data_IF_963841529658
#
_entry.id   IF_963841529658
#
_cell.length_a   1.000
_cell.length_b   1.000
_cell.length_c   1.000
_cell.angle_alpha   90.00
_cell.angle_beta   90.00
_cell.angle_gamma   90.00
#
_symmetry.space_group_name_H-M   'P 1'
#
loop_
_entity.id
_entity.type
_entity.pdbx_description
1 polymer ?
#
# COMPACT_ATOMS: atom_id res chain seq x y z
N UNK A 1 8.72 1.86 -28.56
CA UNK A 1 9.16 0.77 -27.76
C UNK A 1 8.65 -0.88 -27.75
N UNK A 2 9.23 -1.65 -27.63
CA UNK A 2 8.69 -3.25 -27.90
C UNK A 2 7.97 -3.23 -26.43
N UNK A 3 6.81 -3.62 -26.10
CA UNK A 3 6.14 -4.03 -24.67
C UNK A 3 7.02 -5.17 -24.19
N UNK A 4 7.70 -6.07 -25.60
CA UNK A 4 8.45 -7.57 -25.69
C UNK A 4 9.48 -7.33 -24.86
N UNK A 5 10.26 -6.02 -24.99
CA UNK A 5 11.74 -5.70 -24.05
C UNK A 5 11.56 -5.41 -22.65
N UNK A 6 10.35 -4.90 -22.80
CA UNK A 6 9.71 -4.19 -21.16
C UNK A 6 9.35 -5.84 -20.23
N UNK A 7 8.55 -6.82 -21.11
CA UNK A 7 8.07 -7.60 -20.13
C UNK A 7 9.40 -8.71 -20.12
N UNK A 8 10.16 -8.88 -21.01
CA UNK A 8 11.51 -9.62 -20.23
C UNK A 8 12.55 -9.63 -19.60
N UNK A 9 12.60 -7.99 -19.41
CA UNK A 9 12.85 -7.10 -18.55
C UNK A 9 12.55 -7.36 -16.85
N UNK A 10 11.38 -7.59 -16.88
CA UNK A 10 10.10 -7.77 -15.49
C UNK A 10 10.73 -9.13 -15.30
N UNK A 11 10.58 -10.18 -16.49
CA UNK A 11 10.89 -11.72 -16.30
C UNK A 11 12.41 -12.25 -15.75
N UNK A 12 13.15 -11.37 -16.28
CA UNK A 12 14.79 -11.42 -15.45
C UNK A 12 14.99 -11.24 -14.20
N UNK A 13 13.82 -9.76 -13.98
CA UNK A 13 14.14 -9.08 -11.93
C UNK A 13 13.71 -10.47 -11.85
N UNK A 14 12.50 -10.73 -12.23
CA UNK A 14 11.80 -12.39 -11.06
C UNK A 14 12.32 -13.05 -10.97
N UNK A 15 13.34 -13.53 -11.87
CA UNK A 15 14.14 -14.80 -11.87
C UNK A 15 15.65 -14.68 -11.16
N UNK A 16 16.05 -12.94 -11.08
CA UNK A 16 17.19 -12.75 -10.30
C UNK A 16 17.22 -12.55 -8.76
N UNK A 17 17.97 -12.63 -7.50
CA UNK A 17 18.29 -12.98 -6.23
C UNK A 17 17.42 -11.41 -5.74
N UNK A 18 16.06 -11.49 -5.07
CA UNK A 18 15.24 -10.40 -4.42
C UNK A 18 15.88 -9.98 -3.47
N UNK A 19 16.95 -10.38 -2.89
CA UNK A 19 17.91 -9.85 -2.04
C UNK A 19 18.48 -8.90 -2.50
N UNK A 20 19.24 -8.84 -4.01
CA UNK A 20 19.74 -7.87 -4.77
C UNK A 20 18.98 -6.99 -5.87
N UNK A 21 17.48 -6.81 -5.21
CA UNK A 21 16.33 -6.08 -6.58
C UNK A 21 17.23 -5.16 -7.07
N UNK A 22 17.58 -3.88 -6.34
CA UNK A 22 18.24 -2.58 -5.99
C UNK A 22 18.74 -2.61 -6.95
N UNK A 23 20.30 -3.74 -7.07
CA UNK A 23 21.07 -3.89 -7.83
C UNK A 23 21.51 -4.24 -9.17
N UNK A 24 20.29 -5.03 -9.09
CA UNK A 24 19.43 -6.04 -10.39
C UNK A 24 18.97 -5.19 -11.24
N UNK A 25 17.94 -4.16 -10.75
CA UNK A 25 17.54 -3.09 -11.12
C UNK A 25 18.40 -2.09 -11.82
N UNK A 26 19.46 -1.64 -11.21
CA UNK A 26 20.07 -0.64 -11.40
C UNK A 26 21.17 -0.93 -12.70
N UNK A 27 21.34 -1.81 -12.42
CA UNK A 27 22.37 -2.71 -13.71
C UNK A 27 21.56 -3.16 -14.89
N UNK A 28 20.30 -3.59 -14.82
CA UNK A 28 18.95 -3.68 -16.14
C UNK A 28 18.94 -1.95 -16.91
N UNK A 29 18.91 -1.11 -15.75
CA UNK A 29 18.64 0.44 -16.49
C UNK A 29 19.86 1.41 -17.18
N UNK A 30 21.28 0.57 -16.57
CA UNK A 30 22.62 0.83 -17.38
C UNK A 30 22.38 -0.05 -18.93
N UNK A 31 22.09 -1.53 -18.95
CA UNK A 31 21.80 -2.04 -20.17
C UNK A 31 20.99 -1.54 -20.82
N UNK A 32 20.13 -1.06 -20.49
CA UNK A 32 18.74 -1.01 -21.46
C UNK A 32 18.10 0.63 -21.03
N UNK A 33 18.86 1.73 -21.27
CA UNK A 33 18.77 3.17 -20.63
C UNK A 33 17.25 3.87 -21.12
N UNK A 34 16.72 3.26 -22.37
CA UNK A 34 15.59 3.46 -23.24
C UNK A 34 13.99 2.98 -22.16
N UNK A 35 14.85 1.62 -21.54
CA UNK A 35 13.51 1.39 -20.35
C UNK A 35 13.77 1.31 -18.81
N UNK A 36 14.34 2.46 -18.65
CA UNK A 36 14.97 2.89 -17.34
C UNK A 36 14.16 3.41 -16.32
N UNK A 37 13.03 4.50 -17.32
CA UNK A 37 11.79 5.24 -17.02
C UNK A 37 10.50 4.24 -16.57
N UNK A 38 10.57 3.51 -17.36
CA UNK A 38 9.56 2.27 -17.85
C UNK A 38 9.60 1.28 -16.31
N UNK A 39 10.63 1.01 -16.62
CA UNK A 39 11.35 0.11 -15.32
C UNK A 39 10.98 0.71 -13.76
N UNK A 40 11.60 2.15 -14.10
CA UNK A 40 11.65 2.28 -12.23
C UNK A 40 10.42 3.10 -12.11
N UNK A 41 8.65 3.66 -13.18
CA UNK A 41 8.14 3.29 -12.67
C UNK A 41 7.01 2.37 -12.41
N UNK A 42 7.45 1.27 -12.97
CA UNK A 42 6.70 -0.49 -12.56
C UNK A 42 7.07 -0.79 -11.24
N UNK A 43 8.14 -0.50 -10.91
CA UNK A 43 8.82 -0.69 -9.13
C UNK A 43 8.22 0.11 -8.43
N UNK A 44 7.20 -0.32 -7.20
CA UNK A 44 6.56 0.41 -5.65
C UNK A 44 7.96 0.53 -4.94
N UNK A 45 8.05 1.74 -4.61
CA UNK A 45 9.58 1.67 -4.14
C UNK A 45 8.94 1.90 -2.43
N UNK A 46 9.37 1.22 -1.24
CA UNK A 46 9.06 1.61 -0.01
C UNK A 46 8.93 2.87 0.58
N UNK A 47 7.95 3.57 1.12
CA UNK A 47 7.37 4.61 1.52
C UNK A 47 8.96 5.02 2.57
N UNK A 48 9.74 6.30 2.30
CA UNK A 48 10.29 7.11 2.63
C UNK A 48 10.03 8.02 4.15
N UNK A 49 10.79 7.84 5.02
CA UNK A 49 10.24 8.44 6.29
C UNK A 49 11.13 9.55 6.18
N UNK A 50 10.97 11.10 6.15
CA UNK A 50 11.64 12.50 6.81
C UNK A 50 11.09 12.93 8.22
N UNK A 51 11.97 13.60 8.85
CA UNK A 51 11.33 15.02 10.05
C UNK A 51 11.10 15.96 9.33
N UNK A 52 10.12 16.41 9.48
CA UNK A 52 9.77 18.09 10.12
C UNK A 52 10.71 18.94 10.44
N UNK A 53 11.61 20.06 9.68
CA UNK A 53 12.64 20.91 10.58
C UNK A 53 11.70 21.94 11.61
N UNK A 54 10.92 22.05 11.35
CA UNK A 54 9.81 23.10 12.13
C UNK A 54 9.70 21.99 13.03
N UNK A 55 8.28 20.81 13.58
CA UNK A 55 8.16 20.54 14.17
C UNK A 55 9.02 19.33 15.02
N UNK A 56 9.72 18.64 14.24
CA UNK A 56 10.59 17.17 14.38
C UNK A 56 9.20 16.06 13.91
N UNK A 57 8.46 16.24 13.98
CA UNK A 57 7.51 14.93 13.58
C UNK A 57 7.83 14.29 12.33
N UNK A 58 7.96 13.27 12.61
CA UNK A 58 7.97 12.43 11.18
C UNK A 58 6.90 12.18 10.62
N UNK A 59 6.99 12.72 8.59
CA UNK A 59 6.08 12.03 8.07
C UNK A 59 6.56 11.11 6.68
N UNK A 60 5.96 11.22 5.73
CA UNK A 60 6.49 9.75 4.58
C UNK A 60 5.92 10.85 3.68
N UNK A 61 7.38 9.99 2.82
CA UNK A 61 7.51 10.87 1.28
C UNK A 61 6.80 9.83 0.35
N UNK A 62 6.35 10.36 -0.70
CA UNK A 62 5.84 9.93 -2.23
C UNK A 62 5.94 10.75 -3.29
N UNK A 63 5.68 10.60 -4.44
CA UNK A 63 5.46 11.48 -5.37
C UNK A 63 4.46 12.40 -5.38
N UNK A 64 3.13 12.18 -4.52
CA UNK A 64 2.38 12.86 -4.44
C UNK A 64 2.19 14.37 -3.39
N UNK A 65 3.55 14.43 -2.51
CA UNK A 65 3.85 15.50 -1.90
C UNK A 65 5.19 15.74 -2.40
N UNK A 66 5.90 15.18 -3.76
CA UNK A 66 6.99 16.21 -4.09
C UNK A 66 7.08 16.98 -4.56
N UNK A 67 8.45 17.94 -4.73
CA UNK A 67 9.02 18.91 -5.80
C UNK A 67 10.19 18.71 -5.83
N UNK A 68 10.72 18.18 -7.52
CA UNK A 68 12.19 18.10 -7.68
C UNK A 68 13.24 17.45 -6.68
N UNK A 69 13.61 17.79 -5.77
CA UNK A 69 14.40 16.75 -4.73
C UNK A 69 13.69 17.06 -3.34
N UNK A 70 12.77 17.79 -3.29
CA UNK A 70 12.15 18.11 -2.22
C UNK A 70 11.16 17.47 -1.33
N UNK A 71 10.61 17.41 -0.23
CA UNK A 71 9.27 16.53 -0.02
C UNK A 71 8.67 17.71 0.77
N UNK A 72 7.03 17.51 1.01
CA UNK A 72 6.22 19.10 1.39
C UNK A 72 5.79 18.15 2.55
N UNK A 73 6.07 18.70 4.16
CA UNK A 73 5.71 18.58 5.47
C UNK A 73 4.20 18.40 5.82
N UNK A 74 3.31 17.66 6.27
CA UNK A 74 1.80 17.85 6.13
C UNK A 74 1.85 18.36 7.64
N UNK A 75 3.04 18.67 8.64
CA UNK A 75 3.05 19.02 9.64
C UNK A 75 2.85 21.28 9.91
N UNK A 76 4.31 21.42 8.48
CA UNK A 76 4.68 23.23 8.81
C UNK A 76 4.54 23.36 7.46
N UNK A 77 4.06 22.64 6.53
CA UNK A 77 3.52 23.14 4.95
C UNK A 77 4.26 23.29 4.43
N UNK A 78 5.65 22.96 4.69
CA UNK A 78 6.72 23.41 4.18
C UNK A 78 7.52 22.85 3.63
N UNK A 79 8.54 23.05 2.57
CA UNK A 79 9.36 21.82 1.63
C UNK A 79 10.73 21.43 2.53
N UNK A 80 10.93 20.06 2.25
CA UNK A 80 12.38 19.62 3.09
C UNK A 80 13.26 18.89 1.54
N UNK A 81 14.09 19.61 1.23
CA UNK A 81 15.47 20.66 1.66
C UNK A 81 14.29 21.48 0.96
N UNK A 82 14.20 22.98 1.81
CA UNK A 82 13.65 24.10 0.93
C UNK A 82 13.78 24.30 -0.18
N UNK A 83 13.02 25.09 -1.04
CA UNK A 83 12.97 25.39 -2.06
C UNK A 83 12.92 26.57 -2.00
N UNK A 84 13.88 27.24 -3.76
CA UNK A 84 14.21 28.20 -3.68
C UNK A 84 13.36 29.41 -3.80
N UNK A 85 12.41 29.00 -4.44
CA UNK A 85 10.92 29.53 -4.98
C UNK A 85 9.63 28.67 -4.33
N UNK A 86 9.33 28.72 -3.38
CA UNK A 86 8.66 28.35 -2.15
C UNK A 86 7.71 28.55 -2.76
N UNK A 87 7.00 29.95 -3.58
CA UNK A 87 5.64 30.41 -3.95
C UNK A 87 4.87 30.07 -4.89
N UNK A 88 5.54 29.16 -6.13
CA UNK A 88 5.50 28.68 -6.74
C UNK A 88 5.41 26.81 -7.07
N UNK A 89 5.92 26.38 -5.34
CA UNK A 89 5.82 25.25 -5.51
C UNK A 89 4.13 25.00 -4.73
N UNK A 90 3.83 23.52 -5.23
CA UNK A 90 2.07 23.00 -5.44
C UNK A 90 1.79 23.16 -3.82
N UNK A 91 1.35 23.95 -3.27
CA UNK A 91 0.42 24.00 -2.06
C UNK A 91 -1.29 23.73 -2.16
N UNK A 92 -1.91 23.11 -1.40
CA UNK A 92 -3.11 22.85 -1.18
C UNK A 92 -3.56 24.24 -1.01
N UNK A 93 -4.74 24.44 -1.65
CA UNK A 93 -5.74 25.66 -1.47
C UNK A 93 -6.47 25.88 0.40
N UNK A 94 -6.52 26.82 0.92
CA UNK A 94 -6.53 27.40 2.35
C UNK A 94 -7.96 25.80 3.09
N UNK A 95 -8.87 25.99 2.33
CA UNK A 95 -9.46 24.93 2.82
C UNK A 95 -9.08 23.65 2.87
N UNK A 96 -8.11 23.17 1.62
CA UNK A 96 -7.85 21.61 2.01
C UNK A 96 -7.22 22.01 2.74
N UNK A 97 -6.07 22.84 3.22
CA UNK A 97 -5.07 22.85 4.12
C UNK A 97 -5.51 22.70 5.56
N UNK A 98 -6.89 23.45 6.14
CA UNK A 98 -7.48 22.64 7.16
C UNK A 98 -7.79 21.64 7.42
N UNK A 99 -8.45 20.90 6.03
CA UNK A 99 -8.84 19.77 6.35
C UNK A 99 -7.72 18.80 6.06
N UNK A 100 -6.64 19.18 5.51
CA UNK A 100 -5.33 18.29 5.56
C UNK A 100 -5.06 17.75 6.73
N UNK A 101 -5.03 19.09 7.86
CA UNK A 101 -4.25 18.91 9.34
C UNK A 101 -5.45 18.52 9.96
N UNK A 102 -6.87 18.33 9.89
CA UNK A 102 -7.39 17.35 10.46
C UNK A 102 -7.43 16.18 9.96
N UNK A 103 -7.23 15.53 9.02
CA UNK A 103 -6.98 14.28 8.42
C UNK A 103 -5.71 14.07 8.87
N UNK A 104 -4.71 14.41 8.75
CA UNK A 104 -3.85 14.16 9.73
C UNK A 104 -3.60 13.86 10.75
N UNK A 105 -4.05 14.27 11.83
CA UNK A 105 -4.76 14.20 13.10
C UNK A 105 -5.50 12.88 13.51
N UNK A 106 -6.52 12.79 12.43
CA UNK A 106 -7.39 11.62 12.40
C UNK A 106 -6.54 10.11 12.27
N UNK A 107 -5.79 10.24 11.20
CA UNK A 107 -5.23 9.42 10.64
C UNK A 107 -4.32 8.97 11.75
N UNK A 108 -3.09 9.96 12.33
CA UNK A 108 -2.37 9.44 13.54
C UNK A 108 -3.33 8.75 14.83
N UNK A 109 -4.32 9.30 14.65
CA UNK A 109 -5.53 8.00 16.02
C UNK A 109 -5.65 6.51 15.15
N UNK A 110 -6.05 6.50 13.66
CA UNK A 110 -6.23 5.47 13.34
C UNK A 110 -4.60 4.37 13.26
N UNK A 111 -4.00 4.92 12.65
CA UNK A 111 -3.05 4.66 12.72
C UNK A 111 -2.25 3.85 14.10
N UNK A 112 -2.16 4.54 14.90
CA UNK A 112 -2.35 4.35 16.89
C UNK A 112 -3.35 2.90 16.71
N UNK A 113 -4.73 2.73 16.86
CA UNK A 113 -5.34 1.99 16.54
C UNK A 113 -5.29 0.59 16.23
N UNK A 114 -4.80 0.56 14.63
CA UNK A 114 -4.43 -0.59 13.64
C UNK A 114 -2.69 -0.68 13.49
N UNK A 115 -2.53 -0.22 13.87
CA UNK A 115 -0.38 -0.66 13.08
C UNK A 115 -0.16 -0.36 14.71
N UNK A 116 -0.70 -0.37 15.87
CA UNK A 116 0.46 -0.01 17.19
C UNK A 116 1.70 0.69 16.79
N UNK A 117 1.45 2.01 16.35
CA UNK A 117 2.07 2.88 16.23
C UNK A 117 2.73 2.66 14.30
N UNK A 118 4.02 3.07 14.38
CA UNK A 118 4.49 3.18 12.92
C UNK A 118 4.22 5.22 12.57
N UNK A 119 4.15 5.01 10.80
CA UNK A 119 4.31 6.67 10.69
C UNK A 119 2.91 6.66 9.78
N UNK A 120 2.50 7.72 9.42
CA UNK A 120 1.00 8.11 8.86
C UNK A 120 1.65 9.73 8.21
N UNK A 121 0.68 9.57 7.01
CA UNK A 121 1.20 11.03 6.52
C UNK A 121 -0.11 11.41 5.65
N UNK A 122 -0.88 12.31 5.21
CA UNK A 122 -1.86 13.03 4.42
C UNK A 122 -1.89 13.80 3.92
N UNK A 123 -1.97 14.03 2.27
CA UNK A 123 -1.86 15.00 1.63
C UNK A 123 -2.94 15.12 0.50
N UNK A 124 -3.73 16.40 0.49
CA UNK A 124 -4.79 17.05 -0.62
C UNK A 124 -4.19 17.84 -1.30
N UNK A 125 -4.61 17.85 -2.74
CA UNK A 125 -4.91 19.05 -3.69
C UNK A 125 -6.08 18.82 -4.52
N UNK A 126 -6.04 20.18 -5.32
CA UNK A 126 -7.24 21.19 -5.57
C UNK A 126 -7.18 20.18 -7.06
N UNK A 127 -7.97 19.34 -7.55
CA UNK A 127 -8.25 18.99 -9.06
C UNK A 127 -8.68 20.00 -10.11
N UNK A 128 -8.08 19.89 -11.18
CA UNK A 128 -8.35 20.53 -12.47
C UNK A 128 -9.95 21.12 -12.66
N UNK A 129 -10.06 22.63 -12.73
CA UNK A 129 -11.82 22.88 -13.23
C UNK A 129 -12.81 22.05 -13.77
N UNK A 130 -12.08 20.65 -14.63
CA UNK A 130 -13.37 20.23 -15.51
C UNK A 130 -14.34 19.36 -14.37
N UNK A 131 -13.86 19.23 -12.59
CA UNK A 131 -14.85 18.69 -12.33
C UNK A 131 -15.87 18.81 -11.66
N UNK A 132 -15.83 20.26 -11.90
CA UNK A 132 -16.70 21.29 -11.25
C UNK A 132 -18.17 20.93 -11.39
N UNK A 133 -18.75 20.05 -10.16
CA UNK A 133 -20.35 19.62 -10.96
C UNK A 133 -21.44 21.14 -11.25
N UNK A 134 -22.24 20.31 -11.72
CA UNK A 134 -23.76 21.54 -11.57
C UNK A 134 -24.04 22.37 -10.26
N UNK A 135 -23.77 22.11 -9.18
CA UNK A 135 -23.25 23.06 -8.29
C UNK A 135 -22.82 23.94 -7.73
N UNK A 136 -21.42 23.93 -8.38
CA UNK A 136 -20.06 24.71 -8.42
C UNK A 136 -19.19 24.44 -7.24
N UNK A 137 -19.35 23.24 -6.94
CA UNK A 137 -18.56 22.63 -5.83
C UNK A 137 -17.48 21.81 -6.67
N UNK A 138 -16.58 22.50 -6.41
CA UNK A 138 -14.54 21.79 -6.75
C UNK A 138 -14.78 20.24 -6.13
N UNK A 139 -14.50 19.12 -6.64
CA UNK A 139 -13.42 18.09 -6.61
C UNK A 139 -12.48 18.26 -5.85
N UNK A 140 -12.23 17.42 -4.86
CA UNK A 140 -10.45 17.45 -4.55
C UNK A 140 -10.16 16.09 -4.44
N UNK A 141 -8.83 15.92 -4.73
CA UNK A 141 -7.86 14.49 -4.20
C UNK A 141 -6.74 14.36 -3.38
N UNK A 142 -6.58 13.56 -2.77
CA UNK A 142 -5.47 12.94 -2.12
C UNK A 142 -4.77 12.18 -1.73
N UNK A 143 -3.64 11.67 -0.63
CA UNK A 143 -3.68 10.28 -0.60
C UNK A 143 -3.05 10.05 0.86
N UNK A 144 -4.03 9.16 1.80
CA UNK A 144 -3.12 8.74 2.86
C UNK A 144 -2.42 7.52 3.03
N UNK A 145 -1.14 7.96 3.46
CA UNK A 145 0.01 6.87 3.79
C UNK A 145 -0.25 6.22 5.48
N UNK A 146 0.23 5.12 5.14
CA UNK A 146 0.62 4.42 6.68
C UNK A 146 1.88 3.27 6.30
N UNK A 147 2.95 3.70 7.25
CA UNK A 147 3.92 2.53 7.02
C UNK A 147 3.91 1.94 8.66
N UNK A 148 4.44 0.53 8.55
CA UNK A 148 4.82 0.07 10.17
C UNK A 148 5.75 -0.98 9.49
N UNK A 149 6.81 -0.24 10.36
CA UNK A 149 7.98 -1.22 10.53
C UNK A 149 8.20 -2.25 11.78
N UNK A 150 8.55 -3.42 10.96
CA UNK A 150 9.15 -4.08 12.36
C UNK A 150 10.66 -4.42 12.19
N UNK A 151 11.64 -4.07 13.25
CA UNK A 151 12.69 -4.27 13.13
C UNK A 151 12.89 -5.79 13.72
N UNK A 152 13.94 -6.53 13.01
CA UNK A 152 14.51 -7.91 13.19
C UNK A 152 14.49 -7.35 14.43
N UNK A 153 13.65 -7.86 15.79
CA UNK A 153 14.28 -8.43 17.21
C UNK A 153 15.27 -9.39 17.13
N UNK A 154 15.73 -9.68 18.49
CA UNK A 154 16.50 -11.32 18.92
C UNK A 154 15.07 -12.02 18.60
N UNK A 155 14.28 -12.24 17.82
CA UNK A 155 13.23 -13.64 17.57
C UNK A 155 14.27 -13.52 16.01
N UNK A 156 14.72 -13.08 15.06
CA UNK A 156 15.05 -12.60 13.96
C UNK A 156 13.84 -12.54 13.02
N UNK A 157 12.64 -12.01 13.04
CA UNK A 157 12.02 -11.65 12.38
C UNK A 157 11.66 -10.44 12.44
N UNK A 158 11.74 -10.03 10.86
CA UNK A 158 11.41 -8.48 10.49
C UNK A 158 10.98 -8.08 9.53
N UNK A 159 10.04 -6.78 9.40
CA UNK A 159 8.70 -6.62 8.03
C UNK A 159 8.29 -5.12 7.97
N UNK A 160 8.43 -4.92 6.60
CA UNK A 160 7.36 -3.53 6.69
C UNK A 160 6.46 -3.59 6.01
N UNK A 161 5.71 -3.10 6.34
CA UNK A 161 3.87 -2.98 5.82
C UNK A 161 3.99 -1.42 5.23
N UNK A 162 3.56 -0.75 3.88
CA UNK A 162 3.39 0.44 3.59
C UNK A 162 2.30 0.28 3.10
N UNK A 163 1.33 1.50 2.82
CA UNK A 163 -0.25 1.40 2.74
C UNK A 163 0.07 2.82 1.80
N UNK A 164 -0.45 2.93 0.75
CA UNK A 164 -0.77 3.62 -0.21
C UNK A 164 -1.96 3.74 -0.62
N UNK A 165 -3.00 4.95 -0.65
CA UNK A 165 -4.19 4.94 -0.71
C UNK A 165 -4.37 5.92 -0.98
N UNK A 166 -4.50 6.08 -2.78
CA UNK A 166 -5.03 7.76 -3.18
C UNK A 166 -6.60 7.43 -3.63
N UNK A 167 -7.12 8.79 -3.29
CA UNK A 167 -8.47 9.01 -3.93
C UNK A 167 -8.73 10.53 -3.86
N UNK A 168 -10.12 9.96 -4.83
CA UNK A 168 -10.94 11.00 -5.43
C UNK A 168 -12.01 11.65 -4.70
N UNK A 169 -12.36 12.46 -4.34
CA UNK A 169 -13.40 13.55 -4.03
C UNK A 169 -14.53 14.25 -5.22
N UNK A 170 -15.43 13.47 -5.39
CA UNK A 170 -16.23 14.00 -6.87
C UNK A 170 -17.76 14.45 -5.69
N UNK A 171 -17.71 15.66 -5.71
CA UNK A 171 -19.24 16.45 -5.02
C UNK A 171 -20.04 15.62 -6.04
N UNK A 172 -21.06 15.34 -6.15
CA UNK A 172 -22.78 15.08 -6.92
C UNK A 172 -23.42 16.07 -6.32
N UNK A 173 -24.48 15.80 -6.70
CA UNK A 173 -26.20 16.88 -5.92
C UNK A 173 -25.87 16.58 -4.76
N UNK A 174 -26.41 17.75 -4.45
CA UNK A 174 -27.15 17.93 -2.90
C UNK A 174 -26.60 17.40 -1.35
N UNK A 175 -25.17 17.58 -1.15
CA UNK A 175 -24.89 16.89 -0.45
C UNK A 175 -24.41 15.65 -0.20
N UNK A 176 -24.05 15.15 -1.53
CA UNK A 176 -23.70 13.56 -1.84
C UNK A 176 -22.36 13.49 -2.43
N UNK A 177 -21.37 12.76 -2.40
CA UNK A 177 -20.09 13.09 -2.74
C UNK A 177 -19.88 11.44 -3.23
N UNK A 178 -18.92 11.23 -4.42
CA UNK A 178 -18.59 10.06 -4.82
C UNK A 178 -17.00 10.17 -4.86
N UNK A 179 -16.73 8.72 -3.78
CA UNK A 179 -15.31 8.60 -3.35
C UNK A 179 -14.73 7.91 -4.09
N UNK A 180 -13.89 7.57 -4.54
CA UNK A 180 -12.75 6.87 -5.33
C UNK A 180 -11.42 6.47 -4.80
N UNK A 181 -11.28 5.63 -3.95
CA UNK A 181 -10.11 5.16 -3.75
C UNK A 181 -9.28 3.55 -4.81
N UNK A 182 -8.19 3.88 -4.91
CA UNK A 182 -7.30 2.82 -4.97
C UNK A 182 -6.18 3.30 -3.95
N UNK A 183 -6.03 1.79 -3.14
CA UNK A 183 -5.28 1.47 -2.66
C UNK A 183 -4.19 0.29 -3.08
N UNK A 184 -2.79 0.58 -2.27
CA UNK A 184 -1.59 -0.09 -2.95
C UNK A 184 -0.99 -0.20 -1.30
N UNK A 185 -0.86 -2.03 -1.29
CA UNK A 185 -0.30 -2.08 -0.47
C UNK A 185 1.07 -3.30 -0.39
N UNK A 186 2.17 -2.54 0.30
CA UNK A 186 3.43 -3.50 0.02
C UNK A 186 3.90 -3.87 1.08
N UNK A 187 4.46 -5.22 1.15
CA UNK A 187 4.84 -5.64 2.01
C UNK A 187 6.35 -6.58 1.82
N UNK A 188 6.91 -6.49 2.86
CA UNK A 188 8.19 -7.38 2.77
C UNK A 188 8.40 -7.85 3.80
N UNK A 189 8.54 -8.97 4.46
CA UNK A 189 8.89 -10.13 5.33
C UNK A 189 10.34 -10.34 5.37
N UNK A 190 10.94 -10.40 6.29
CA UNK A 190 12.33 -10.78 6.54
C UNK A 190 12.10 -12.22 7.85
N UNK A 191 12.67 -13.22 7.62
CA UNK A 191 12.53 -14.40 8.94
C UNK A 191 14.35 -14.45 9.16
N UNK A 192 15.70 -14.65 9.95
CA UNK A 192 16.45 -15.35 10.11
C UNK A 192 16.61 -16.37 11.04
N UNK A 193 15.43 -17.23 11.62
CA UNK A 193 15.24 -18.22 12.28
C UNK A 193 15.16 -19.55 11.68
N UNK A 194 16.67 -20.22 11.61
CA UNK A 194 16.64 -21.29 11.09
C UNK A 194 16.94 -21.44 9.66
N UNK A 195 16.61 -20.72 8.63
CA UNK A 195 16.65 -20.24 7.14
C UNK A 195 16.38 -18.94 7.37
N UNK A 196 17.14 -18.12 6.25
CA UNK A 196 16.72 -16.83 5.99
C UNK A 196 15.19 -17.09 4.95
N UNK A 197 14.39 -16.39 5.19
CA UNK A 197 13.31 -16.18 4.27
C UNK A 197 12.53 -14.79 3.90
N UNK A 198 12.46 -14.57 2.53
CA UNK A 198 12.40 -13.63 2.19
C UNK A 198 10.96 -13.73 1.52
N UNK A 199 9.82 -12.63 2.11
CA UNK A 199 8.94 -12.37 1.21
C UNK A 199 8.53 -11.25 1.09
N UNK A 200 8.12 -10.44 -0.41
CA UNK A 200 7.81 -9.42 -0.43
C UNK A 200 7.05 -9.46 -2.34
N UNK A 201 6.02 -8.46 -1.75
CA UNK A 201 5.41 -8.27 -2.70
C UNK A 201 4.07 -6.79 -2.45
N UNK A 202 3.31 -6.79 -3.56
CA UNK A 202 2.35 -5.77 -3.15
C UNK A 202 1.13 -6.46 -3.76
N UNK A 203 0.14 -5.37 -3.16
CA UNK A 203 -1.55 -5.86 -3.90
C UNK A 203 -2.43 -4.28 -3.86
N UNK A 204 -2.54 -4.33 -5.27
CA UNK A 204 -3.78 -3.15 -5.72
C UNK A 204 -5.51 -3.28 -5.44
N UNK A 205 -5.73 -2.52 -5.47
CA UNK A 205 -7.65 -2.31 -5.53
C UNK A 205 -8.14 -1.47 -5.18
N UNK A 206 -8.64 -1.34 -6.21
CA UNK A 206 -10.30 0.25 -6.52
C UNK A 206 -11.27 -0.45 -5.93
N UNK A 207 -11.90 0.69 -5.29
CA UNK A 207 -13.19 0.82 -4.75
C UNK A 207 -14.16 2.10 -5.06
N UNK A 208 -14.92 2.04 -4.92
CA UNK A 208 -15.99 3.60 -4.99
C UNK A 208 -17.00 3.43 -4.54
N UNK A 209 -17.43 4.47 -3.62
CA UNK A 209 -18.50 4.29 -2.51
C UNK A 209 -18.95 5.81 -2.60
N UNK A 210 -20.53 6.15 -2.70
CA UNK A 210 -21.27 7.39 -2.76
C UNK A 210 -21.63 7.17 -1.23
N UNK A 211 -21.41 8.96 -0.54
CA UNK A 211 -21.66 8.87 0.65
C UNK A 211 -22.22 10.41 1.15
N UNK A 212 -23.20 11.07 1.73
CA UNK A 212 -23.56 12.15 2.30
C UNK A 212 -22.24 12.95 2.77
N UNK A 213 -22.17 13.87 2.74
CA UNK A 213 -21.51 14.51 3.79
C UNK A 213 -22.54 16.75 4.08
N UNK A 214 -21.53 16.60 5.22
CA UNK A 214 -22.66 18.03 5.56
C UNK A 214 -20.94 18.63 6.12
N UNK A 215 -19.92 18.53 6.26
CA UNK A 215 -18.82 19.38 6.40
C UNK A 215 -17.28 18.39 5.95
N UNK A 216 -15.95 19.34 6.05
CA UNK A 216 -15.03 19.08 5.81
C UNK A 216 -14.41 17.72 6.77
N UNK A 217 -15.35 17.84 7.74
CA UNK A 217 -14.66 16.30 8.84
C UNK A 217 -15.64 15.22 8.41
N UNK A 218 -17.12 15.24 7.67
CA UNK A 218 -17.98 14.91 6.84
C UNK A 218 -16.69 13.80 5.66
N UNK A 219 -16.15 14.62 5.35
CA UNK A 219 -15.28 14.05 4.11
C UNK A 219 -14.18 13.36 4.59
N UNK A 220 -13.56 13.53 5.69
CA UNK A 220 -12.48 12.94 6.16
C UNK A 220 -13.11 11.50 6.84
N UNK A 221 -14.26 11.61 7.60
CA UNK A 221 -14.63 10.21 8.10
C UNK A 221 -14.93 9.14 6.63
N UNK A 222 -15.61 10.14 5.82
CA UNK A 222 -15.83 8.77 4.43
C UNK A 222 -14.71 8.45 3.73
N UNK A 223 -13.46 8.75 3.81
CA UNK A 223 -12.62 8.26 3.13
C UNK A 223 -11.77 7.65 4.31
N UNK A 224 -11.79 8.07 5.01
CA UNK A 224 -11.83 6.68 6.69
C UNK A 224 -12.11 5.59 6.14
N UNK A 225 -13.56 6.07 6.47
CA UNK A 225 -14.77 4.57 6.14
C UNK A 225 -13.69 3.52 4.84
N UNK A 226 -13.47 4.36 3.67
CA UNK A 226 -13.26 3.43 2.80
C UNK A 226 -12.23 2.97 2.44
N UNK A 227 -10.92 3.61 3.48
CA UNK A 227 -10.07 2.95 3.29
C UNK A 227 -10.29 1.87 4.38
N UNK A 228 -10.69 2.04 5.56
CA UNK A 228 -10.68 1.19 6.44
C UNK A 228 -11.44 -0.19 6.00
N UNK A 229 -12.38 -0.59 5.05
CA UNK A 229 -13.20 -1.41 4.36
C UNK A 229 -12.15 -2.27 3.37
N UNK A 230 -11.61 -1.21 2.96
CA UNK A 230 -10.33 -1.89 1.85
C UNK A 230 -8.77 -2.40 2.36
N UNK A 231 -8.53 -1.80 3.10
CA UNK A 231 -7.43 -2.57 3.73
C UNK A 231 -8.10 -3.68 4.71
N UNK A 232 -9.04 -3.78 5.82
CA UNK A 232 -9.80 -5.29 5.34
C UNK A 232 -9.02 -6.40 5.06
N UNK A 233 -9.73 -5.75 3.73
CA UNK A 233 -10.13 -6.64 2.46
C UNK A 233 -8.28 -6.91 1.94
N UNK A 234 -7.98 -5.93 2.16
CA UNK A 234 -6.46 -6.08 1.23
C UNK A 234 -5.60 -7.24 1.86
N UNK A 235 -5.80 -7.41 3.83
CA UNK A 235 -4.65 -8.02 4.69
C UNK A 235 -5.66 -8.98 4.58
N UNK A 236 -6.90 -9.31 4.59
CA UNK A 236 -7.25 -10.82 4.47
C UNK A 236 -7.07 -11.31 3.53
N UNK A 237 -6.71 -10.86 1.82
CA UNK A 237 -6.65 -11.22 0.70
C UNK A 237 -5.29 -11.78 0.46
N UNK A 238 -4.38 -10.92 1.22
CA UNK A 238 -2.96 -11.40 1.60
C UNK A 238 -2.62 -12.51 2.22
N UNK A 239 -3.60 -12.54 3.38
CA UNK A 239 -3.23 -13.61 4.27
C UNK A 239 -3.72 -14.72 3.55
N UNK A 240 -4.46 -14.84 2.80
CA UNK A 240 -5.54 -16.45 2.32
C UNK A 240 -4.84 -16.47 0.96
N UNK A 241 -3.87 -15.39 0.21
CA UNK A 241 -3.27 -15.71 -0.86
C UNK A 241 -1.83 -16.38 -0.69
N UNK A 242 -1.03 -15.40 -0.14
CA UNK A 242 0.03 -16.04 0.79
C UNK A 242 0.10 -16.84 1.30
N UNK A 243 -0.74 -16.70 2.44
CA UNK A 243 0.03 -17.99 3.49
C UNK A 243 -0.94 -19.22 3.09
N UNK A 244 -2.02 -18.89 3.21
CA UNK A 244 -3.37 -20.60 3.32
C UNK A 244 -2.81 -21.08 2.11
N UNK A 245 -3.23 -20.24 0.69
CA UNK A 245 -3.23 -21.42 -0.28
C UNK A 245 -2.03 -21.80 -0.61
N UNK A 246 -0.69 -21.18 -0.39
CA UNK A 246 0.76 -21.61 -0.67
C UNK A 246 0.91 -22.59 0.33
N UNK A 247 0.56 -22.85 1.61
CA UNK A 247 0.19 -23.51 2.40
C UNK A 247 -0.73 -24.96 2.02
N UNK A 248 -1.73 -24.87 1.65
CA UNK A 248 -2.30 -25.79 1.17
C UNK A 248 -1.94 -26.60 -0.16
N UNK A 249 -0.97 -25.76 -1.54
CA UNK A 249 -0.55 -26.51 -2.52
C UNK A 249 0.89 -27.14 -2.20
N UNK A 250 1.22 -26.78 -1.04
CA UNK A 250 2.58 -27.33 -0.65
C UNK A 250 2.13 -28.36 0.17
N UNK A 251 0.82 -28.57 1.09
CA UNK A 251 0.29 -29.64 1.26
C UNK A 251 0.05 -31.02 0.68
N UNK A 252 -0.73 -30.24 -0.25
CA UNK A 252 -0.88 -31.30 -1.34
C UNK A 252 0.20 -32.14 -2.18
N UNK A 253 1.02 -31.02 -2.86
CA UNK A 253 2.30 -31.50 -3.12
C UNK A 253 3.08 -32.83 -2.32
N UNK A 254 3.53 -31.99 -1.28
CA UNK A 254 4.05 -33.28 -0.49
C UNK A 254 3.67 -32.91 0.97
N UNK A 255 2.31 -33.95 1.32
CA UNK A 255 2.04 -34.35 2.48
C UNK A 255 3.18 -34.39 3.91
N UNK A 256 2.69 -33.37 5.25
CA UNK A 256 3.46 -33.12 6.41
C UNK A 256 2.82 -34.48 7.22
N UNK A 257 1.95 -35.58 7.09
CA UNK A 257 1.76 -36.22 7.45
C UNK A 257 2.75 -37.22 7.68
N UNK A 258 3.01 -38.13 9.10
CA UNK A 258 4.02 -39.31 8.99
C UNK A 258 3.31 -40.48 8.30
N UNK A 259 3.87 -41.53 8.07
CA UNK A 259 3.62 -42.53 7.34
C UNK A 259 2.56 -43.45 8.24
N UNK A 260 2.50 -43.75 9.34
CA UNK A 260 1.56 -44.27 10.48
C UNK A 260 0.37 -43.56 10.06
N UNK A 261 0.42 -42.02 10.07
CA UNK A 261 -0.95 -41.21 9.71
C UNK A 261 -1.91 -41.53 8.98
N UNK A 262 -1.05 -41.55 7.69
CA UNK A 262 -1.70 -42.39 6.40
C UNK A 262 -1.92 -43.22 6.43
N UNK A 263 -1.14 -44.25 7.03
CA UNK A 263 -1.74 -45.77 6.64
C UNK A 263 -3.02 -45.92 7.60
N UNK A 264 -3.34 -45.17 8.93
CA UNK A 264 -4.12 -45.13 9.84
C UNK A 264 -5.30 -44.61 8.89
N UNK A 265 -5.41 -43.36 8.11
CA UNK A 265 -6.10 -42.79 7.38
C UNK A 265 -6.88 -43.75 6.31
N UNK A 266 -5.92 -44.53 5.56
CA UNK A 266 -5.77 -45.55 4.40
C UNK A 266 -6.90 -46.48 5.11
N UNK A 267 -6.70 -47.27 5.80
CA UNK A 267 -7.16 -48.44 6.79
C UNK A 267 -9.17 -47.74 6.78
N UNK A 268 -8.87 -46.42 7.62
CA UNK A 268 -10.41 -46.20 7.85
C UNK A 268 -10.82 -45.84 6.61
N UNK A 269 -10.27 -45.01 5.55
CA UNK A 269 -11.09 -44.99 4.14
C UNK A 269 -11.70 -46.31 3.78
N UNK A 270 -10.53 -47.82 3.60
CA UNK A 270 -10.86 -48.84 3.24
C UNK A 270 -12.09 -49.11 4.35
N UNK A 271 -12.16 -48.87 5.30
CA UNK A 271 -13.11 -49.75 6.13
C UNK A 271 -14.86 -49.03 5.72
N UNK A 272 -14.73 -47.78 5.43
CA UNK A 272 -15.48 -47.17 5.01
C UNK A 272 -16.57 -47.86 3.64
N UNK A 273 -15.23 -47.18 3.20
CA UNK A 273 -15.61 -48.27 1.84
C UNK A 273 -16.10 -49.62 1.32
N UNK A 274 -15.63 -50.63 1.98
CA UNK A 274 -16.25 -52.07 2.31
C UNK A 274 -17.55 -51.74 3.04
N UNK A 275 -17.67 -50.68 4.32
CA UNK A 275 -19.41 -50.37 4.64
C UNK A 275 -20.14 -50.53 3.84
N UNK A 276 -19.47 -49.37 2.76
CA UNK A 276 -20.71 -48.76 1.63
C UNK A 276 -21.04 -49.64 0.53
N UNK A 277 -20.13 -50.38 0.69
CA UNK A 277 -20.44 -52.03 -0.58
C UNK A 277 -21.14 -52.63 -0.04
N UNK A 278 -21.42 -52.96 1.12
CA UNK A 278 -22.67 -53.94 1.84
C UNK A 278 -23.78 -53.30 1.91
N UNK A 279 -24.04 -52.16 1.99
CA UNK A 279 -25.47 -51.54 1.75
C UNK A 279 -25.97 -51.51 0.55
#
# INVERSE_FOLDING_TARGET
MSDKAFDASLDLLRRLNPKKISKNLLNLCRLEPELAEDLLSSVDTPLKIQKCGKTGKSYLCCDYNRDGDSYRSPWSNQYYPTIDDEDQAPHPTAYLRTMEEFANDSFDIYRDLYYEGGESSVYFWDTEDEDVNQTGEIGFAGVVLLKKQIDPTNQGNGGCWDSIHVFEVIPENSGIATYKLTSTVILDLSTSQGMDMFLSGNLTRQNEKKSKYTSASSHVANIGSVIEDTESKLRNMLQEVYFDKTKSIIGDLRSIQTLNVKEDERLRQETLIKKLRQL
#
